data_IF_972164530397
#
_entry.id   IF_972164530397
#
_cell.length_a   1.000
_cell.length_b   1.000
_cell.length_c   1.000
_cell.angle_alpha   90.00
_cell.angle_beta   90.00
_cell.angle_gamma   90.00
#
_symmetry.space_group_name_H-M   'P 1'
#
loop_
_entity.id
_entity.type
_entity.pdbx_description
1 polymer ?
#
# COMPACT_ATOMS: atom_id res chain seq x y z
N UNK A 1 -8.85 -1.42 -16.02
CA UNK A 1 -7.89 -2.16 -14.76
C UNK A 1 -8.77 -2.16 -13.41
N UNK A 2 -8.95 -2.94 -13.07
CA UNK A 2 -9.07 -2.99 -11.74
C UNK A 2 -8.07 -2.85 -10.57
N UNK A 3 -8.11 -1.93 -9.60
CA UNK A 3 -7.65 -1.31 -9.12
C UNK A 3 -7.79 -1.55 -7.34
N UNK A 4 -7.07 -2.25 -6.42
CA UNK A 4 -7.04 -2.67 -4.92
C UNK A 4 -6.06 -2.20 -4.42
N UNK A 5 -6.67 -0.93 -3.95
CA UNK A 5 -6.30 -0.30 -2.51
C UNK A 5 -6.50 -1.18 -1.10
N UNK A 6 -4.89 -1.09 -0.20
CA UNK A 6 -5.52 -2.26 1.05
C UNK A 6 -4.68 -0.85 2.12
N UNK A 7 -5.88 -0.14 2.56
CA UNK A 7 -5.19 1.24 3.67
C UNK A 7 -5.01 0.30 4.89
N UNK A 8 -4.48 0.38 5.71
CA UNK A 8 -4.07 0.00 7.19
C UNK A 8 -3.47 1.14 7.71
N UNK A 9 -4.50 1.83 8.92
CA UNK A 9 -4.44 2.65 10.02
C UNK A 9 -5.91 2.89 10.51
N UNK A 10 -5.82 2.88 12.01
CA UNK A 10 -6.59 3.00 12.61
C UNK A 10 -7.54 3.99 12.88
N UNK A 11 -6.87 5.70 12.77
CA UNK A 11 -6.98 6.80 12.45
C UNK A 11 -7.51 7.56 10.98
N UNK A 12 -8.40 8.45 10.95
CA UNK A 12 -8.81 8.80 9.71
C UNK A 12 -7.83 10.01 9.90
N UNK A 13 -7.62 10.33 10.79
CA UNK A 13 -7.23 11.57 11.29
C UNK A 13 -5.36 11.38 11.26
N UNK A 14 -5.00 10.93 9.85
CA UNK A 14 -3.67 10.56 10.28
C UNK A 14 -2.70 10.96 8.73
N UNK A 15 -1.49 11.04 8.79
CA UNK A 15 -0.84 11.30 7.35
C UNK A 15 -1.23 10.12 6.60
N UNK A 16 -1.69 8.93 6.95
CA UNK A 16 -1.72 7.81 6.31
C UNK A 16 -3.46 7.93 5.22
N UNK A 17 -4.30 8.78 6.24
CA UNK A 17 -5.25 9.09 5.67
C UNK A 17 -4.55 10.06 4.27
N UNK A 18 -4.14 10.97 4.43
CA UNK A 18 -3.78 12.36 3.24
C UNK A 18 -3.08 11.55 2.53
N UNK A 19 -2.38 10.51 2.27
CA UNK A 19 -1.86 9.30 1.40
C UNK A 19 -3.06 8.85 0.47
N UNK A 20 -3.54 8.37 1.10
CA UNK A 20 -4.83 7.59 0.86
C UNK A 20 -5.86 8.73 -0.17
N UNK A 21 -6.35 10.00 0.38
CA UNK A 21 -6.90 10.26 -0.04
C UNK A 21 -6.33 11.02 -1.39
N UNK A 22 -4.95 11.91 -1.56
CA UNK A 22 -4.39 11.49 -2.95
C UNK A 22 -4.16 10.51 -3.31
N UNK A 23 -4.35 9.38 -3.31
CA UNK A 23 -3.96 7.91 -4.17
C UNK A 23 -5.39 8.14 -4.88
N UNK A 24 -6.92 8.43 -4.19
CA UNK A 24 -8.09 8.23 -4.38
C UNK A 24 -8.15 9.33 -5.64
N UNK A 25 -7.38 10.15 -5.45
CA UNK A 25 -8.23 11.46 -6.17
C UNK A 25 -7.13 11.36 -7.50
N UNK A 26 -5.67 10.77 -7.79
CA UNK A 26 -5.43 10.60 -8.86
C UNK A 26 -5.72 9.88 -9.40
N UNK A 27 -6.67 8.68 -8.69
CA UNK A 27 -6.94 6.97 -9.81
C UNK A 27 -8.63 7.84 -10.09
N UNK A 28 -9.18 8.77 -9.33
CA UNK A 28 -10.52 9.26 -10.06
C UNK A 28 -10.10 10.45 -11.03
N UNK A 29 -8.98 10.94 -11.26
CA UNK A 29 -8.79 11.64 -11.88
C UNK A 29 -8.61 11.54 -13.80
N UNK A 30 -8.04 9.85 -13.46
CA UNK A 30 -7.93 8.97 -14.24
C UNK A 30 -9.08 8.23 -14.87
N UNK A 31 -9.99 8.61 -13.96
CA UNK A 31 -11.32 7.88 -14.87
C UNK A 31 -11.40 6.10 -13.86
N UNK A 32 -10.53 6.45 -12.90
CA UNK A 32 -10.36 4.70 -12.44
C UNK A 32 -11.02 4.84 -10.90
N UNK A 33 -12.13 3.75 -10.86
CA UNK A 33 -12.25 3.50 -9.54
C UNK A 33 -12.09 2.28 -8.82
N UNK A 34 -11.06 2.68 -7.72
CA UNK A 34 -10.65 1.54 -7.14
C UNK A 34 -11.30 0.79 -6.01
N UNK A 35 -11.27 -0.44 -6.00
CA UNK A 35 -11.51 -1.13 -4.73
C UNK A 35 -11.02 -0.52 -3.34
N UNK A 36 -11.12 -0.12 -2.40
CA UNK A 36 -10.68 0.43 -1.51
C UNK A 36 -10.92 -0.46 -0.32
N UNK A 37 -10.58 -1.28 0.83
CA UNK A 37 -10.00 -2.20 1.97
C UNK A 37 -9.93 -0.76 2.81
N UNK A 38 -10.05 -0.77 3.98
CA UNK A 38 -9.77 -0.10 4.78
C UNK A 38 -9.77 -1.35 6.61
N UNK A 39 -8.24 -1.13 6.52
CA UNK A 39 -7.70 -2.18 7.97
C UNK A 39 -7.74 -1.53 9.25
N UNK A 40 -8.02 -1.67 10.29
CA UNK A 40 -7.38 -1.02 11.72
C UNK A 40 -8.56 -0.72 12.65
N UNK A 41 -9.93 -0.08 12.91
CA UNK A 41 -10.42 0.54 13.86
C UNK A 41 -12.10 0.20 13.55
N UNK A 42 -12.65 -0.33 11.98
CA UNK A 42 -14.06 -0.79 11.80
C UNK A 42 -13.58 -1.79 10.81
N UNK A 43 -13.99 -3.37 11.34
CA UNK A 43 -13.85 -4.28 10.55
C UNK A 43 -14.69 -4.11 9.46
N UNK A 44 -14.38 -3.58 8.28
CA UNK A 44 -14.64 -4.01 6.80
C UNK A 44 -14.45 -5.11 6.76
N UNK A 45 -15.15 -5.96 6.77
CA UNK A 45 -15.24 -7.20 5.95
C UNK A 45 -15.89 -6.90 4.75
N UNK A 46 -15.03 -7.12 3.61
CA UNK A 46 -15.58 -7.54 2.50
C UNK A 46 -16.37 -9.10 2.36
N UNK A 47 -17.62 -8.49 2.87
CA UNK A 47 -18.79 -9.71 2.17
C UNK A 47 -19.02 -9.12 0.88
N UNK A 48 -18.52 -8.29 0.12
CA UNK A 48 -18.52 -8.10 -1.15
C UNK A 48 -17.43 -9.01 -1.72
N UNK A 49 -18.10 -9.76 -2.96
CA UNK A 49 -16.92 -10.56 -3.72
C UNK A 49 -15.99 -9.57 -4.39
N UNK A 50 -14.77 -10.01 -4.09
CA UNK A 50 -13.41 -9.13 -4.99
C UNK A 50 -13.61 -9.21 -6.08
N UNK A 51 -13.46 -8.26 -7.21
CA UNK A 51 -12.93 -8.50 -8.54
C UNK A 51 -11.44 -9.18 -8.24
N UNK A 52 -10.72 -9.79 -9.59
CA UNK A 52 -9.63 -9.99 -9.26
C UNK A 52 -8.94 -8.83 -9.54
N UNK A 53 -8.13 -8.31 -8.83
CA UNK A 53 -7.36 -6.85 -9.12
C UNK A 53 -6.72 -6.90 -10.29
N UNK A 54 -6.08 -6.21 -11.26
CA UNK A 54 -4.35 -6.15 -12.19
C UNK A 54 -3.71 -5.26 -11.36
N UNK A 55 -3.95 -4.14 -10.45
CA UNK A 55 -2.75 -3.87 -9.46
C UNK A 55 -3.11 -3.55 -8.64
N UNK A 56 -2.44 -3.62 -6.82
CA UNK A 56 -2.51 -3.41 -5.65
C UNK A 56 -1.62 -2.81 -5.31
N UNK A 57 -2.57 -1.54 -4.88
CA UNK A 57 -1.88 -0.54 -3.42
C UNK A 57 -1.97 -0.34 -2.49
N UNK A 58 -0.61 -0.73 -1.37
CA UNK A 58 -0.68 -0.61 -0.35
C UNK A 58 -0.31 0.39 0.50
N UNK A 59 -0.81 0.62 1.23
CA UNK A 59 -1.04 2.33 2.22
C UNK A 59 -0.97 2.11 3.37
N UNK A 60 0.51 1.95 3.84
CA UNK A 60 0.32 1.29 5.72
C UNK A 60 1.61 2.22 6.38
N UNK A 61 1.95 2.85 7.42
CA UNK A 61 2.86 3.06 8.73
C UNK A 61 3.56 1.72 8.88
N UNK A 62 4.92 1.64 8.81
CA UNK A 62 5.91 1.13 9.17
C UNK A 62 5.54 0.52 10.32
N UNK A 63 5.55 -0.75 11.17
CA UNK A 63 5.34 -0.89 12.87
C UNK A 63 6.41 -2.15 12.63
N UNK A 64 6.89 -1.88 14.01
CA UNK A 64 8.06 -2.77 14.04
C UNK A 64 8.86 -3.76 12.54
N UNK A 65 8.97 -2.60 11.78
CA UNK A 65 9.79 -2.70 10.86
C UNK A 65 9.46 -3.36 9.50
N UNK A 66 7.92 -3.40 9.73
CA UNK A 66 6.58 -4.16 8.75
C UNK A 66 5.64 -3.20 8.57
N UNK A 67 4.92 -4.63 8.24
CA UNK A 67 3.50 -4.49 8.41
C UNK A 67 2.79 -4.15 9.35
N UNK A 68 1.80 -3.33 9.53
CA UNK A 68 0.62 -3.70 10.71
C UNK A 68 -0.28 -4.78 10.50
N UNK A 69 -0.37 -5.38 11.97
CA UNK A 69 -0.91 -6.78 12.19
C UNK A 69 -2.25 -6.47 10.98
N UNK A 70 -2.90 -5.54 11.43
CA UNK A 70 -4.17 -6.02 10.19
C UNK A 70 -4.00 -6.12 8.82
N UNK A 71 -3.15 -5.59 7.93
CA UNK A 71 -3.25 -5.85 6.65
C UNK A 71 -2.18 -7.10 6.74
N UNK A 72 -1.19 -7.77 7.34
CA UNK A 72 -0.57 -8.88 7.53
C UNK A 72 -1.98 -10.27 7.22
N UNK A 73 -2.87 -9.54 8.65
CA UNK A 73 -3.71 -10.71 8.55
C UNK A 73 -5.02 -10.89 7.73
N UNK A 74 -5.26 -9.55 6.84
CA UNK A 74 -5.73 -9.82 5.68
C UNK A 74 -5.28 -10.27 4.72
N UNK A 75 -3.76 -10.71 4.38
CA UNK A 75 -3.21 -11.30 2.95
C UNK A 75 -3.16 -12.68 3.40
N UNK A 76 -3.03 -12.75 5.15
CA UNK A 76 -3.00 -14.23 5.29
C UNK A 76 -4.39 -14.84 4.61
N UNK A 77 -5.61 -14.28 5.30
CA UNK A 77 -6.70 -15.05 5.43
C UNK A 77 -6.69 -14.99 3.84
N UNK A 78 -6.72 -13.86 3.05
CA UNK A 78 -7.02 -14.10 1.68
C UNK A 78 -6.29 -15.30 0.88
N UNK A 79 -4.96 -15.41 1.11
CA UNK A 79 -4.05 -16.63 0.61
C UNK A 79 -4.69 -17.69 1.13
N UNK A 80 -5.63 -17.94 1.82
CA UNK A 80 -6.27 -19.07 2.63
C UNK A 80 -7.42 -19.25 1.77
N UNK A 81 -8.16 -18.09 2.13
CA UNK A 81 -9.75 -17.96 1.11
C UNK A 81 -9.80 -18.14 -0.34
N UNK A 82 -8.86 -17.41 -0.67
CA UNK A 82 -9.43 -16.89 -2.06
C UNK A 82 -8.09 -16.53 -2.90
N UNK A 83 -7.04 -18.21 -3.10
CA UNK A 83 -6.01 -18.23 -3.25
C UNK A 83 -5.39 -17.40 -4.35
N UNK A 84 -6.60 -17.65 -5.19
CA UNK A 84 -6.36 -17.04 -6.97
C UNK A 84 -6.90 -15.46 -7.28
N UNK A 85 -7.00 -14.45 -5.73
CA UNK A 85 -7.29 -13.41 -5.52
C UNK A 85 -6.21 -12.27 -6.52
N UNK A 86 -4.75 -12.59 -6.17
CA UNK A 86 -4.00 -11.56 -6.39
C UNK A 86 -3.19 -12.03 -7.51
N UNK A 87 -3.33 -13.51 -8.21
CA UNK A 87 -2.70 -13.93 -9.30
C UNK A 87 -2.46 -13.22 -10.10
N UNK A 88 -3.79 -12.41 -10.53
CA UNK A 88 -3.50 -11.05 -11.86
C UNK A 88 -3.10 -9.70 -11.72
N UNK A 89 -2.59 -9.52 -10.04
CA UNK A 89 -1.61 -8.63 -10.14
C UNK A 89 -0.37 -8.72 -10.88
N UNK A 90 -0.44 -7.29 -11.78
CA UNK A 90 1.05 -7.05 -12.92
C UNK A 90 1.89 -6.09 -12.04
N UNK A 91 1.22 -5.19 -11.16
CA UNK A 91 1.98 -3.99 -10.85
C UNK A 91 1.32 -3.75 -8.94
N UNK A 92 2.52 -3.71 -8.29
CA UNK A 92 2.40 -3.60 -6.31
C UNK A 92 2.97 -2.37 -6.46
N UNK A 93 2.10 -1.43 -5.57
CA UNK A 93 2.49 -0.10 -5.11
C UNK A 93 2.46 -0.25 -3.73
N UNK A 94 3.97 0.05 -2.93
CA UNK A 94 3.54 0.29 -1.67
C UNK A 94 4.17 1.14 -1.47
N UNK A 95 3.32 2.09 -0.50
CA UNK A 95 3.47 3.52 -0.40
C UNK A 95 3.43 3.56 1.57
N UNK A 96 4.53 3.78 2.03
CA UNK A 96 4.73 3.71 3.53
C UNK A 96 5.42 4.92 4.27
N UNK A 97 5.21 4.57 5.43
CA UNK A 97 6.02 6.14 6.28
C UNK A 97 6.77 5.09 7.48
N UNK A 98 7.67 5.77 8.08
CA UNK A 98 8.50 5.45 8.86
C UNK A 98 9.14 6.30 9.93
N UNK A 99 9.21 6.15 11.36
CA UNK A 99 9.49 6.92 12.38
C UNK A 99 11.07 6.41 11.97
N UNK A 100 12.06 5.64 12.13
CA UNK A 100 12.88 5.09 11.66
C UNK A 100 13.49 6.54 10.35
N UNK A 101 14.68 6.49 10.31
CA UNK A 101 15.55 6.58 9.40
C UNK A 101 15.58 5.60 8.18
N UNK A 102 16.34 6.01 6.84
CA UNK A 102 16.18 5.12 5.63
C UNK A 102 17.60 3.90 6.05
N UNK A 103 18.77 4.54 6.66
CA UNK A 103 20.33 3.79 6.95
C UNK A 103 19.51 2.77 8.78
N UNK A 104 18.64 3.09 9.01
CA UNK A 104 18.34 2.19 10.38
C UNK A 104 17.17 1.53 9.70
N UNK A 105 16.27 1.58 8.90
CA UNK A 105 15.47 0.41 7.83
C UNK A 105 16.27 -0.51 6.86
N UNK A 106 17.21 -0.25 6.84
CA UNK A 106 18.32 -1.05 5.93
C UNK A 106 19.30 -1.96 6.62
N UNK A 107 19.72 -1.44 7.68
CA UNK A 107 20.50 -2.18 9.03
C UNK A 107 19.46 -3.44 9.04
N UNK A 108 17.59 -2.79 9.25
CA UNK A 108 16.87 -3.68 10.00
C UNK A 108 16.86 -4.74 8.32
N UNK A 109 17.09 -4.69 7.42
CA UNK A 109 16.68 -5.32 5.99
C UNK A 109 15.77 -5.10 5.32
N UNK A 110 15.16 -3.89 5.52
CA UNK A 110 13.86 -3.56 4.85
C UNK A 110 12.33 -4.65 5.02
N UNK A 111 12.47 -5.24 6.59
CA UNK A 111 11.61 -6.33 6.19
C UNK A 111 10.56 -6.49 5.53
N UNK A 112 9.49 -5.00 5.16
CA UNK A 112 8.41 -4.70 4.73
C UNK A 112 8.60 -4.94 3.09
N UNK A 113 9.70 -4.24 2.44
CA UNK A 113 9.92 -4.42 1.31
C UNK A 113 10.04 -5.83 1.14
N UNK A 114 11.21 -6.25 1.86
CA UNK A 114 11.61 -7.87 1.42
C UNK A 114 10.36 -8.73 1.36
N UNK A 115 9.15 -8.76 2.06
CA UNK A 115 8.62 -9.56 2.49
C UNK A 115 7.48 -9.23 1.21
N UNK A 116 7.31 -7.94 1.11
CA UNK A 116 6.56 -7.79 -0.20
C UNK A 116 7.13 -8.14 -1.85
N UNK A 117 8.25 -8.00 -2.28
CA UNK A 117 9.17 -9.02 -2.99
C UNK A 117 8.93 -10.37 -2.48
N UNK A 118 9.09 -11.05 -1.52
CA UNK A 118 9.65 -12.48 -1.06
C UNK A 118 8.20 -13.42 -0.83
N UNK A 119 7.00 -12.74 -0.79
CA UNK A 119 5.86 -13.42 -0.43
C UNK A 119 4.62 -13.25 -1.38
N UNK A 120 4.43 -11.54 -1.06
CA UNK A 120 3.20 -11.03 -1.59
C UNK A 120 3.51 -11.45 -3.36
N UNK A 121 5.07 -11.02 -4.01
CA UNK A 121 4.59 -10.81 -5.60
C UNK A 121 5.09 -12.30 -6.16
N UNK A 122 5.28 -13.40 -4.94
CA UNK A 122 5.18 -14.98 -5.86
C UNK A 122 4.00 -15.30 -5.59
N UNK A 123 2.78 -14.63 -5.12
CA UNK A 123 1.55 -15.23 -5.59
C UNK A 123 0.95 -14.81 -6.67
N UNK A 124 1.39 -13.36 -6.94
CA UNK A 124 1.24 -12.57 -8.45
C UNK A 124 1.47 -12.75 -9.68
N UNK A 125 1.13 -12.24 -10.39
CA UNK A 125 1.63 -12.41 -11.72
C UNK A 125 2.80 -12.23 -11.83
N UNK A 126 3.58 -13.63 -13.19
CA UNK A 126 4.95 -13.92 -12.96
C UNK A 126 6.32 -12.40 -13.30
N UNK A 127 5.06 -11.58 -13.79
CA UNK A 127 5.84 -10.27 -14.65
C UNK A 127 5.67 -8.74 -13.57
N UNK A 128 5.17 -9.50 -12.29
CA UNK A 128 4.78 -8.68 -11.71
C UNK A 128 5.91 -7.66 -11.08
N UNK A 129 5.58 -6.08 -11.43
CA UNK A 129 6.36 -5.01 -10.73
C UNK A 129 6.32 -4.49 -9.65
N UNK A 130 7.70 -4.24 -8.42
CA UNK A 130 7.15 -3.38 -7.53
C UNK A 130 7.63 -2.22 -7.60
N UNK A 131 7.10 -1.21 -6.92
CA UNK A 131 7.24 0.32 -6.85
C UNK A 131 7.38 0.56 -5.18
N UNK A 132 8.22 0.98 -4.47
CA UNK A 132 8.08 1.64 -3.53
C UNK A 132 8.23 2.75 -3.36
N UNK A 133 7.54 3.55 -1.97
CA UNK A 133 7.49 4.99 -1.63
C UNK A 133 7.48 5.31 -0.76
N UNK A 134 8.66 5.74 0.40
CA UNK A 134 8.56 5.58 1.59
C UNK A 134 8.69 6.97 2.06
N UNK A 135 7.95 7.32 2.62
CA UNK A 135 8.47 8.95 4.09
C UNK A 135 9.32 8.02 4.91
N UNK A 136 10.34 8.69 5.48
CA UNK A 136 11.38 8.46 7.03
C UNK A 136 11.55 9.56 7.74
N UNK A 137 11.76 9.29 9.23
CA UNK A 137 11.03 10.08 10.52
C UNK A 137 10.04 11.12 10.20
N UNK A 138 9.17 10.36 10.02
CA UNK A 138 7.60 11.52 9.79
C UNK A 138 7.57 12.00 10.89
N UNK A 139 7.73 12.04 12.18
CA UNK A 139 8.03 12.60 13.33
C UNK A 139 8.51 14.05 13.75
N UNK A 140 9.62 14.05 12.76
CA UNK A 140 10.40 15.14 12.62
C UNK A 140 10.28 15.93 10.89
N UNK A 141 9.26 15.69 9.93
CA UNK A 141 9.39 16.00 9.32
C UNK A 141 8.44 17.80 8.94
N UNK A 142 8.94 18.14 8.73
CA UNK A 142 8.22 19.44 8.14
C UNK A 142 6.92 19.70 7.38
N UNK A 143 6.27 20.47 7.60
CA UNK A 143 4.73 20.50 6.63
C UNK A 143 5.12 20.58 4.74
N UNK A 144 6.41 21.19 4.52
CA UNK A 144 6.69 21.29 2.85
C UNK A 144 7.31 19.89 2.93
N UNK A 145 8.15 19.25 3.16
CA UNK A 145 8.64 17.93 3.62
C UNK A 145 7.39 16.91 3.68
N UNK A 146 6.36 16.60 3.94
CA UNK A 146 4.99 16.56 4.22
C UNK A 146 3.93 16.61 2.56
N UNK A 147 3.94 18.09 2.28
CA UNK A 147 3.52 18.41 1.18
C UNK A 147 4.77 17.60 -0.20
N UNK A 148 5.65 17.69 0.44
CA UNK A 148 6.54 17.57 -0.90
C UNK A 148 6.57 15.73 -1.35
N UNK A 149 6.21 14.95 -0.37
CA UNK A 149 5.60 13.64 -0.11
C UNK A 149 4.79 13.09 -1.02
N UNK A 150 3.51 14.08 -0.55
CA UNK A 150 2.30 13.62 -1.23
C UNK A 150 2.41 14.15 -2.45
N UNK A 151 3.18 15.11 -2.93
CA UNK A 151 3.17 15.33 -4.69
C UNK A 151 3.59 13.89 -4.88
N UNK A 152 5.16 13.85 -4.94
CA UNK A 152 5.55 12.43 -4.60
C UNK A 152 4.51 11.37 -5.04
N UNK A 153 3.69 10.84 -4.20
CA UNK A 153 2.63 9.73 -3.96
C UNK A 153 1.75 10.07 -5.60
N UNK A 154 1.35 11.37 -5.26
CA UNK A 154 0.74 11.30 -6.91
C UNK A 154 1.49 10.93 -8.55
N UNK A 155 2.63 11.76 -8.30
CA UNK A 155 3.24 10.99 -9.40
C UNK A 155 3.70 9.78 -9.61
N UNK A 156 3.76 8.96 -8.26
CA UNK A 156 3.93 7.84 -8.77
C UNK A 156 2.70 6.80 -8.51
N UNK A 157 1.32 7.27 -8.05
CA UNK A 157 0.38 6.46 -8.54
C UNK A 157 -0.36 6.89 -10.09
N UNK A 158 0.14 8.34 -10.55
CA UNK A 158 -0.44 8.89 -11.97
C UNK A 158 0.23 7.65 -12.89
N UNK A 159 1.96 7.40 -12.85
CA UNK A 159 2.77 6.75 -13.07
C UNK A 159 2.28 5.09 -13.45
N UNK A 160 1.99 4.62 -11.96
CA UNK A 160 1.51 3.33 -11.56
C UNK A 160 0.33 2.75 -12.59
N UNK A 161 -0.53 4.33 -13.43
CA UNK A 161 -1.32 3.89 -14.27
C UNK A 161 -1.34 3.88 -15.51
N UNK A 162 -0.18 4.02 -15.90
CA UNK A 162 0.59 3.75 -17.31
C UNK A 162 1.24 2.60 -17.45
N UNK A 163 1.24 1.27 -16.86
CA UNK A 163 2.04 -0.27 -17.06
C UNK A 163 0.39 -1.08 -17.20
#
# INVERSE_FOLDING_TARGET
MEVLILQAHPSENSFNQAILDTALVSLQRSGINPTLIRLGKEKLRADTALRKPSALILIYPTWWGGYPASLMQWLNEMCQSQSDLLQDVRTILSITTHGSSKLINLLQGEWGRSYTKNRIAKICDNSVQLKWTSLYKIDRCTDEELKNYLAKVKSDVTEFLTI
#
